data_IF_754957930149
#
_entry.id   IF_754957930149
#
_cell.length_a   1.000
_cell.length_b   1.000
_cell.length_c   1.000
_cell.angle_alpha   90.00
_cell.angle_beta   90.00
_cell.angle_gamma   90.00
#
_symmetry.space_group_name_H-M   'P 1'
#
loop_
_entity.id
_entity.type
_entity.pdbx_description
1 polymer ?
#
# COMPACT_ATOMS: atom_id res chain seq x y z
N UNK A 1 -4.53 19.74 9.13
CA UNK A 1 -5.62 19.22 9.69
C UNK A 1 -5.31 19.40 11.63
N UNK A 2 -6.51 18.65 11.78
CA UNK A 2 -6.86 18.84 13.60
C UNK A 2 -5.61 18.25 13.76
N UNK A 3 -4.94 18.19 15.13
CA UNK A 3 -4.02 17.54 15.78
C UNK A 3 -4.42 15.80 16.05
N UNK A 4 -5.25 15.41 16.45
CA UNK A 4 -6.82 14.32 16.53
C UNK A 4 -6.29 13.55 15.04
N UNK A 5 -6.49 14.03 14.23
CA UNK A 5 -6.82 13.84 12.95
C UNK A 5 -5.06 13.06 12.38
N UNK A 6 -4.41 14.20 12.59
CA UNK A 6 -2.59 14.00 12.32
C UNK A 6 -2.35 12.40 13.22
N UNK A 7 -3.15 12.09 14.43
CA UNK A 7 -2.35 11.12 15.26
C UNK A 7 -3.24 10.00 14.78
N UNK A 8 -4.57 9.95 14.33
CA UNK A 8 -5.06 9.26 13.70
C UNK A 8 -4.39 8.81 12.55
N UNK A 9 -3.93 9.24 11.23
CA UNK A 9 -3.11 9.31 9.96
C UNK A 9 -1.75 8.13 10.84
N UNK A 10 -1.23 8.97 12.01
CA UNK A 10 0.06 8.05 12.07
C UNK A 10 -0.43 6.82 13.04
N UNK A 11 -1.30 6.44 13.78
CA UNK A 11 -1.60 5.34 14.19
C UNK A 11 -2.39 4.39 13.21
N UNK A 12 -2.89 4.85 12.64
CA UNK A 12 -3.44 3.74 11.28
C UNK A 12 -1.83 3.38 10.10
N UNK A 13 -1.12 4.43 10.11
CA UNK A 13 0.67 3.75 9.28
C UNK A 13 1.00 3.11 10.37
N UNK A 14 1.06 2.99 11.85
CA UNK A 14 1.84 2.18 12.67
C UNK A 14 0.59 0.92 12.82
N UNK A 15 -0.68 1.00 12.34
CA UNK A 15 -1.27 -0.65 12.12
C UNK A 15 -0.88 -1.25 11.14
N UNK A 16 -0.61 -0.47 9.79
CA UNK A 16 -0.31 -0.57 9.21
C UNK A 16 1.03 -1.20 8.33
N UNK A 17 1.93 -0.65 9.22
CA UNK A 17 3.60 -1.37 9.86
C UNK A 17 3.34 -2.29 10.18
N UNK A 18 2.81 -2.68 11.46
CA UNK A 18 3.03 -4.00 12.23
C UNK A 18 2.12 -4.77 11.63
N UNK A 19 1.53 -4.86 10.69
CA UNK A 19 0.46 -5.88 9.92
C UNK A 19 1.67 -6.68 9.20
N UNK A 20 2.86 -5.74 8.44
CA UNK A 20 3.72 -7.12 7.79
C UNK A 20 4.54 -7.63 8.69
N UNK A 21 4.43 -7.38 9.86
CA UNK A 21 5.26 -8.67 11.23
C UNK A 21 4.00 -9.52 11.64
N UNK A 22 2.73 -9.13 11.81
CA UNK A 22 1.46 -10.18 11.85
C UNK A 22 1.50 -11.30 11.06
N UNK A 23 1.36 -10.48 10.11
CA UNK A 23 1.36 -11.66 8.46
C UNK A 23 2.54 -12.59 8.53
N UNK A 24 3.82 -12.01 8.92
CA UNK A 24 4.80 -12.79 8.86
C UNK A 24 4.81 -14.02 10.07
N UNK A 25 4.40 -13.81 11.08
CA UNK A 25 4.33 -14.71 12.39
C UNK A 25 2.82 -14.97 12.05
N UNK A 26 1.93 -14.98 11.34
CA UNK A 26 0.71 -15.64 11.04
C UNK A 26 1.06 -16.91 9.91
N UNK A 27 2.07 -16.53 8.89
CA UNK A 27 2.27 -17.51 7.68
C UNK A 27 3.70 -18.92 8.76
N UNK A 28 3.54 -18.90 9.94
CA UNK A 28 4.05 -20.15 10.44
C UNK A 28 3.23 -20.76 10.81
N UNK A 29 1.54 -20.39 10.92
CA UNK A 29 0.21 -21.09 11.82
C UNK A 29 -0.31 -21.45 10.40
N UNK A 30 -0.41 -21.00 9.32
CA UNK A 30 -1.27 -21.02 8.11
C UNK A 30 -0.64 -21.27 7.27
N UNK A 31 -1.01 -22.07 5.94
CA UNK A 31 -0.62 -21.78 4.22
C UNK A 31 -0.69 -20.24 3.73
N UNK A 32 -0.06 -20.12 2.69
CA UNK A 32 -0.66 -18.37 2.65
C UNK A 32 -1.76 -18.11 2.25
N UNK A 33 -2.31 -19.12 1.06
CA UNK A 33 -2.84 -18.57 0.49
C UNK A 33 -4.88 -18.99 1.21
N UNK A 34 -4.84 -20.22 2.36
CA UNK A 34 -5.67 -19.83 3.28
C UNK A 34 -5.92 -18.71 4.22
N UNK A 35 -4.20 -18.06 4.44
CA UNK A 35 -4.93 -16.98 5.79
C UNK A 35 -5.14 -15.99 5.20
N UNK A 36 -4.69 -15.60 3.65
CA UNK A 36 -5.09 -14.56 2.55
C UNK A 36 -6.41 -14.55 2.89
N UNK A 37 -7.38 -15.97 2.74
CA UNK A 37 -8.53 -16.20 2.37
C UNK A 37 -9.32 -15.74 3.76
N UNK A 38 -9.07 -16.47 4.95
CA UNK A 38 -9.51 -15.97 6.12
C UNK A 38 -9.87 -14.48 6.54
N UNK A 39 -8.53 -14.09 6.26
CA UNK A 39 -8.20 -12.34 6.63
C UNK A 39 -9.89 -11.93 6.16
N UNK A 40 -9.78 -11.96 4.79
CA UNK A 40 -11.15 -11.45 3.87
C UNK A 40 -12.25 -11.99 4.43
N UNK A 41 -12.26 -13.24 4.57
CA UNK A 41 -13.44 -13.87 5.20
C UNK A 41 -14.34 -13.13 6.60
N UNK A 42 -13.11 -13.05 7.27
CA UNK A 42 -13.55 -11.94 8.31
C UNK A 42 -13.83 -10.96 8.43
N UNK A 43 -13.54 -10.13 7.52
CA UNK A 43 -14.18 -8.95 7.40
C UNK A 43 -15.55 -8.79 6.58
N UNK A 44 -15.36 -10.10 5.59
CA UNK A 44 -16.60 -9.78 4.89
C UNK A 44 -18.01 -10.20 5.41
N UNK A 45 -17.43 -11.79 5.91
CA UNK A 45 -18.97 -12.81 6.17
C UNK A 45 -19.86 -12.26 7.28
N UNK A 46 -19.12 -11.44 8.69
CA UNK A 46 -20.14 -10.89 9.31
C UNK A 46 -20.51 -9.17 8.92
N UNK A 47 -20.10 -8.56 7.75
CA UNK A 47 -20.64 -7.17 6.87
C UNK A 47 -21.51 -7.29 6.20
N UNK A 48 -21.51 -8.32 5.30
CA UNK A 48 -22.22 -8.30 4.05
C UNK A 48 -23.65 -8.50 4.46
N UNK A 49 -24.34 -9.15 5.42
CA UNK A 49 -25.11 -9.62 6.14
C UNK A 49 -26.20 -8.02 6.39
N UNK A 50 -25.21 -7.07 6.82
CA UNK A 50 -25.85 -5.98 7.24
C UNK A 50 -25.66 -4.52 6.89
N UNK A 51 -24.88 -4.59 5.72
CA UNK A 51 -24.30 -3.99 5.18
C UNK A 51 -25.44 -4.03 3.65
N UNK A 52 -26.15 -2.96 3.00
CA UNK A 52 -26.50 -2.92 1.98
C UNK A 52 -25.64 -3.02 0.46
N UNK A 53 -26.12 -3.46 -0.41
CA UNK A 53 -25.61 -3.74 -2.14
C UNK A 53 -24.60 -2.58 -2.10
N UNK A 54 -23.50 -3.07 -3.20
CA UNK A 54 -22.66 -2.14 -3.73
C UNK A 54 -23.50 -0.87 -4.09
N UNK A 55 -22.82 0.58 -4.09
CA UNK A 55 -23.37 1.55 -4.98
C UNK A 55 -22.74 1.67 -6.04
N UNK A 56 -22.63 0.86 -6.69
CA UNK A 56 -21.31 0.75 -8.09
C UNK A 56 -21.53 -0.93 -8.76
N UNK A 57 -21.04 -0.55 -10.04
CA UNK A 57 -21.21 -1.70 -10.79
C UNK A 57 -20.44 -3.03 -10.65
N UNK A 58 -21.50 -4.25 -10.21
CA UNK A 58 -20.69 -5.45 -9.68
C UNK A 58 -19.18 -5.73 -10.35
N UNK A 59 -19.39 -5.38 -11.22
CA UNK A 59 -17.88 -5.50 -12.71
C UNK A 59 -16.92 -4.64 -11.64
N UNK A 60 -16.89 -3.70 -10.80
CA UNK A 60 -15.96 -2.94 -10.36
C UNK A 60 -15.28 -4.02 -9.24
N UNK A 61 -16.60 -3.99 -8.51
CA UNK A 61 -16.31 -4.83 -7.01
C UNK A 61 -15.40 -6.22 -7.58
N UNK A 62 -15.91 -7.21 -8.45
CA UNK A 62 -15.34 -8.08 -9.23
C UNK A 62 -13.81 -7.73 -9.62
N UNK A 63 -13.74 -7.13 -10.00
CA UNK A 63 -11.89 -6.87 -10.84
C UNK A 63 -10.92 -6.04 -10.01
N UNK A 64 -12.02 -4.90 -9.04
CA UNK A 64 -10.80 -4.60 -7.73
C UNK A 64 -10.76 -5.90 -7.09
N UNK A 65 -11.87 -6.60 -6.34
CA UNK A 65 -11.87 -7.69 -5.38
C UNK A 65 -10.81 -8.98 -5.68
N UNK A 66 -10.82 -9.15 -7.05
CA UNK A 66 -9.14 -10.01 -7.81
C UNK A 66 -8.69 -9.01 -7.69
N UNK A 67 -8.25 -8.20 -8.08
CA UNK A 67 -6.90 -7.88 -8.56
C UNK A 67 -6.10 -7.45 -7.15
N UNK A 68 -7.13 -6.50 -6.48
CA UNK A 68 -6.38 -6.63 -4.97
C UNK A 68 -6.27 -7.42 -4.08
N UNK A 69 -7.35 -8.30 -3.83
CA UNK A 69 -7.73 -9.25 -2.92
C UNK A 69 -7.04 -10.62 -3.05
N UNK A 70 -7.12 -11.11 -4.40
CA UNK A 70 -7.07 -12.57 -4.99
C UNK A 70 -5.35 -12.39 -5.57
N UNK A 71 -5.46 -11.58 -6.15
CA UNK A 71 -3.65 -11.31 -6.94
C UNK A 71 -2.62 -10.53 -6.05
N UNK A 72 -2.88 -9.10 -5.41
CA UNK A 72 -2.13 -8.37 -4.75
C UNK A 72 -1.51 -9.25 -3.72
N UNK A 73 -2.60 -9.36 -2.52
CA UNK A 73 -2.32 -10.16 -1.22
C UNK A 73 -2.10 -11.51 -1.55
N UNK A 74 -2.55 -12.03 -2.41
CA UNK A 74 -2.21 -13.63 -2.49
C UNK A 74 -0.35 -13.44 -2.86
N UNK A 75 0.12 -12.85 -3.98
CA UNK A 75 1.15 -12.67 -4.51
C UNK A 75 2.18 -12.18 -3.09
N UNK A 76 1.23 -11.43 -2.22
CA UNK A 76 2.30 -10.42 -1.10
C UNK A 76 2.74 -11.47 -0.04
N UNK A 77 1.70 -12.49 0.32
CA UNK A 77 1.25 -13.70 1.08
C UNK A 77 2.94 -14.88 0.77
N UNK A 78 2.45 -15.22 -0.79
CA UNK A 78 3.44 -15.79 -1.12
C UNK A 78 4.87 -15.51 -0.62
N UNK A 79 4.97 -14.21 -1.60
CA UNK A 79 6.23 -13.34 -1.66
C UNK A 79 6.70 -13.37 -0.27
N UNK A 80 6.02 -13.55 1.12
CA UNK A 80 6.97 -13.26 2.63
C UNK A 80 6.90 -14.48 3.13
N UNK A 81 6.06 -15.78 2.82
CA UNK A 81 6.19 -17.13 3.11
C UNK A 81 7.37 -17.94 2.05
N UNK A 82 7.79 -17.70 1.18
CA UNK A 82 9.27 -17.79 -0.06
C UNK A 82 10.31 -16.99 0.59
N UNK A 83 10.15 -16.42 1.99
CA UNK A 83 11.51 -15.83 2.35
C UNK A 83 11.42 -14.55 2.09
N UNK A 84 10.45 -13.46 1.90
CA UNK A 84 10.87 -12.10 1.78
C UNK A 84 10.74 -11.44 3.15
N UNK A 85 11.43 -10.55 3.67
CA UNK A 85 11.61 -10.11 5.18
C UNK A 85 10.28 -9.23 5.25
N UNK A 86 9.51 -9.04 6.15
CA UNK A 86 8.56 -8.71 7.04
C UNK A 86 9.18 -7.22 6.40
N UNK A 87 9.77 -5.98 7.18
CA UNK A 87 10.68 -4.47 6.89
C UNK A 87 10.86 -4.46 5.50
N UNK A 88 11.44 -5.31 4.46
CA UNK A 88 11.32 -5.06 3.12
C UNK A 88 10.39 -5.06 2.09
N UNK A 89 9.15 -6.49 2.36
CA UNK A 89 8.08 -6.21 2.28
C UNK A 89 7.13 -4.68 2.38
N UNK A 90 7.51 -4.48 3.27
CA UNK A 90 6.46 -3.12 3.48
C UNK A 90 6.70 -2.22 2.59
N UNK A 91 8.48 -1.81 1.93
CA UNK A 91 8.92 -1.10 1.74
C UNK A 91 8.73 -0.64 -0.21
N UNK A 92 9.11 -2.76 -0.43
CA UNK A 92 8.75 -2.68 -1.45
C UNK A 92 7.61 -2.90 -2.19
N UNK A 93 6.42 -3.03 -1.33
CA UNK A 93 5.12 -2.87 -1.94
C UNK A 93 4.79 -1.30 -1.83
N UNK A 94 5.14 -0.11 -1.26
CA UNK A 94 5.28 1.27 -1.65
C UNK A 94 5.96 1.21 -2.91
N UNK A 95 6.54 0.83 -3.77
CA UNK A 95 6.17 0.99 -5.23
C UNK A 95 5.05 1.12 -5.92
N UNK A 96 3.78 0.66 -5.44
CA UNK A 96 2.41 0.44 -5.72
C UNK A 96 2.00 2.39 -6.07
N UNK A 97 2.92 3.29 -5.16
CA UNK A 97 2.82 4.68 -6.15
C UNK A 97 3.27 4.64 -7.10
N UNK A 98 4.09 4.32 -7.70
CA UNK A 98 4.92 4.75 -9.26
C UNK A 98 3.52 3.85 -10.17
N UNK A 99 3.31 2.68 -9.98
CA UNK A 99 2.51 1.72 -10.98
C UNK A 99 1.44 2.43 -10.89
N UNK A 100 0.85 2.59 -9.88
CA UNK A 100 -0.77 3.53 -9.62
C UNK A 100 -0.44 4.52 -10.60
N UNK A 101 0.69 5.68 -10.39
CA UNK A 101 0.69 7.17 -11.83
C UNK A 101 1.30 6.19 -13.00
N UNK A 102 1.80 5.08 -13.39
CA UNK A 102 1.91 4.39 -14.89
C UNK A 102 0.58 4.13 -15.39
N UNK A 103 -0.44 3.11 -14.34
CA UNK A 103 -1.18 3.19 -14.66
C UNK A 103 -2.70 3.94 -15.08
N UNK A 104 -2.52 5.20 -14.46
CA UNK A 104 -3.39 6.37 -14.45
C UNK A 104 -2.91 7.18 -15.80
N UNK A 105 -1.62 6.90 -15.72
CA UNK A 105 -1.00 7.88 -17.75
C UNK A 105 -1.61 7.18 -18.87
N UNK A 106 -1.93 5.90 -18.66
CA UNK A 106 -1.95 4.97 -19.89
C UNK A 106 -3.41 4.29 -19.77
N UNK A 107 -4.43 4.48 -18.78
CA UNK A 107 -5.65 4.16 -18.76
C UNK A 107 -6.96 5.22 -18.28
N UNK A 108 -6.08 6.18 -17.60
CA UNK A 108 -7.02 7.54 -17.48
C UNK A 108 -5.90 8.43 -18.75
N UNK A 109 -5.81 8.01 -19.14
CA UNK A 109 -4.57 9.53 -19.92
C UNK A 109 -4.29 10.62 -19.80
N UNK A 110 -3.58 10.47 -17.95
CA UNK A 110 -3.24 11.90 -16.69
C UNK A 110 -1.87 11.62 -17.44
N UNK A 111 -1.39 13.16 -17.45
CA UNK A 111 -0.36 13.60 -17.86
C UNK A 111 0.77 13.72 -16.37
N UNK A 112 1.13 12.88 -15.76
CA UNK A 112 2.12 12.99 -14.48
C UNK A 112 3.28 14.47 -14.44
N UNK A 113 3.24 15.37 -13.94
CA UNK A 113 3.98 16.55 -13.71
C UNK A 113 5.39 15.74 -13.26
N UNK A 114 6.40 16.56 -14.38
CA UNK A 114 7.73 16.30 -14.43
C UNK A 114 8.63 15.60 -13.20
N UNK A 115 8.04 17.01 -11.61
CA UNK A 115 8.68 15.94 -10.56
C UNK A 115 7.64 15.25 -9.70
N UNK A 116 6.87 14.76 -10.35
CA UNK A 116 6.39 13.10 -10.15
C UNK A 116 6.92 12.77 -10.41
N UNK A 117 7.37 12.47 -12.03
CA UNK A 117 8.09 11.60 -12.47
C UNK A 117 9.67 11.64 -12.04
N UNK A 118 10.25 12.40 -11.54
CA UNK A 118 11.93 12.62 -11.30
C UNK A 118 11.26 11.86 -10.05
N UNK A 119 10.44 11.80 -8.52
CA UNK A 119 10.22 11.47 -7.65
C UNK A 119 10.30 9.70 -8.21
N UNK A 120 9.41 9.55 -8.80
CA UNK A 120 9.19 7.76 -9.29
C UNK A 120 10.49 7.49 -9.28
N UNK A 121 11.25 8.39 -10.51
CA UNK A 121 12.73 7.70 -10.74
C UNK A 121 13.73 7.36 -9.38
N UNK A 122 13.24 8.15 -8.69
CA UNK A 122 13.95 8.10 -7.09
C UNK A 122 13.34 6.45 -6.27
N UNK A 123 12.33 6.67 -6.47
CA UNK A 123 11.76 5.69 -5.60
C UNK A 123 12.04 4.53 -6.39
N UNK A 124 11.94 4.49 -8.01
CA UNK A 124 12.56 2.99 -8.07
C UNK A 124 13.67 2.79 -8.24
N UNK A 125 14.69 3.56 -8.26
CA UNK A 125 16.20 3.59 -7.83
C UNK A 125 16.68 3.17 -6.37
N UNK A 126 15.49 3.48 -5.65
CA UNK A 126 15.60 2.97 -4.22
C UNK A 126 15.17 1.24 -4.05
N UNK A 127 14.30 0.95 -4.52
CA UNK A 127 13.57 -0.26 -5.03
C UNK A 127 14.31 -1.07 -5.46
N UNK A 128 15.04 -0.91 -6.77
CA UNK A 128 16.37 -1.68 -7.45
C UNK A 128 17.62 -1.70 -6.44
N UNK A 129 17.61 -0.80 -5.52
CA UNK A 129 18.73 -0.53 -4.81
C UNK A 129 18.36 -2.16 -3.43
N UNK A 130 17.18 -2.21 -3.12
CA UNK A 130 16.41 -3.03 -2.14
C UNK A 130 16.88 -4.15 -2.63
N UNK A 131 16.33 -4.23 -4.15
CA UNK A 131 16.45 -5.66 -5.17
C UNK A 131 17.80 -5.71 -4.74
N UNK A 132 18.70 -5.23 -5.11
CA UNK A 132 20.63 -5.71 -4.86
C UNK A 132 20.44 -6.18 -3.80
N UNK A 133 20.45 -5.53 -2.81
CA UNK A 133 20.54 -5.88 -1.55
C UNK A 133 20.03 -7.60 -0.79
N UNK A 134 18.69 -7.71 -1.16
CA UNK A 134 18.01 -8.90 -1.11
C UNK A 134 18.49 -9.98 -1.82
N UNK A 135 19.17 -9.20 -2.93
CA UNK A 135 19.20 -10.77 -4.05
C UNK A 135 20.87 -11.63 -3.51
N UNK A 136 21.59 -10.76 -2.48
CA UNK A 136 22.55 -11.41 -2.16
C UNK A 136 22.38 -12.03 -1.08
N UNK A 137 20.97 -12.23 -0.51
CA UNK A 137 20.73 -12.34 1.55
C UNK A 137 19.52 -13.40 0.86
N UNK A 138 18.66 -13.67 -0.13
CA UNK A 138 17.78 -13.63 -0.04
C UNK A 138 17.06 -14.30 -1.72
N UNK A 139 16.23 -14.65 -1.66
CA UNK A 139 15.39 -15.87 -3.11
C UNK A 139 14.59 -14.70 -3.71
N UNK A 140 15.43 -14.18 -5.09
CA UNK A 140 15.24 -13.59 -6.03
C UNK A 140 13.48 -13.49 -6.57
N UNK A 141 12.91 -14.78 -6.51
CA UNK A 141 11.35 -15.03 -6.34
C UNK A 141 10.33 -14.46 -5.40
N UNK A 142 11.02 -14.52 -4.65
CA UNK A 142 10.12 -13.87 -3.36
C UNK A 142 10.07 -12.24 -3.40
N UNK A 143 10.94 -11.48 -3.74
CA UNK A 143 11.18 -10.33 -4.17
C UNK A 143 10.37 -10.00 -5.29
N UNK A 144 10.88 -10.34 -6.55
CA UNK A 144 9.61 -10.72 -7.88
C UNK A 144 8.10 -10.61 -7.15
N UNK A 145 8.02 -11.59 -6.56
CA UNK A 145 6.64 -11.43 -5.99
C UNK A 145 5.66 -10.68 -5.29
N UNK A 146 6.69 -10.06 -4.48
CA UNK A 146 6.42 -8.97 -4.20
C UNK A 146 5.94 -7.55 -4.70
N UNK A 147 6.96 -7.15 -5.68
CA UNK A 147 6.81 -6.40 -6.81
C UNK A 147 5.55 -6.51 -7.51
N UNK A 148 5.14 -7.88 -7.80
CA UNK A 148 3.98 -8.13 -8.65
C UNK A 148 2.42 -7.88 -7.67
N UNK A 149 2.99 -7.85 -6.64
CA UNK A 149 2.01 -7.42 -5.40
C UNK A 149 1.95 -6.17 -5.79
N UNK A 150 3.11 -5.18 -5.93
CA UNK A 150 2.96 -3.82 -5.84
C UNK A 150 2.24 -3.31 -7.05
N UNK A 151 2.48 -3.95 -8.49
CA UNK A 151 2.31 -3.78 -9.72
C UNK A 151 0.50 -3.84 -9.30
N UNK A 152 0.31 -4.77 -9.46
CA UNK A 152 -1.51 -5.26 -8.82
C UNK A 152 -2.36 -4.17 -8.09
N UNK A 153 -1.39 -3.96 -6.98
CA UNK A 153 -1.83 -3.15 -6.20
C UNK A 153 -1.87 -1.50 -7.31
N UNK A 154 -1.13 -1.16 -7.48
CA UNK A 154 -1.12 -0.18 -8.53
C UNK A 154 -2.35 0.08 -9.54
N UNK A 155 -3.09 -1.44 -10.29
CA UNK A 155 -3.70 -1.26 -11.07
C UNK A 155 -5.36 -1.16 -10.11
N UNK A 156 -5.07 -2.04 -8.61
CA UNK A 156 -6.29 -1.74 -8.09
C UNK A 156 -7.00 -0.68 -7.65
N UNK A 157 -5.76 0.36 -7.22
CA UNK A 157 -6.11 1.93 -7.26
C UNK A 157 -6.55 2.35 -8.31
N UNK A 158 -6.18 2.67 -9.76
CA UNK A 158 -6.96 3.04 -10.52
C UNK A 158 -8.15 2.37 -11.32
N UNK A 159 -8.53 1.01 -10.83
CA UNK A 159 -9.56 0.87 -11.08
C UNK A 159 -10.90 1.31 -9.67
N UNK A 160 -10.47 1.54 -8.70
CA UNK A 160 -10.88 1.53 -7.97
C UNK A 160 -11.48 3.22 -7.91
N UNK A 161 -10.33 4.05 -8.59
CA UNK A 161 -10.73 5.23 -8.60
C UNK A 161 -11.49 5.62 -10.10
N UNK A 162 -12.01 4.87 -10.81
CA UNK A 162 -12.59 4.59 -12.22
C UNK A 162 -14.49 4.29 -11.51
N UNK A 163 -14.14 3.29 -10.81
CA UNK A 163 -15.75 2.88 -9.89
C UNK A 163 -16.10 4.06 -9.07
N UNK A 164 -15.19 5.30 -8.73
CA UNK A 164 -15.41 5.99 -7.41
C UNK A 164 -16.92 5.78 -7.01
N UNK A 165 -16.34 4.67 -5.74
CA UNK A 165 -17.29 4.32 -4.87
C UNK A 165 -18.32 5.51 -3.50
N UNK A 166 -19.38 6.07 -3.61
CA UNK A 166 -20.18 6.81 -2.64
C UNK A 166 -19.80 6.78 -1.51
N UNK A 167 -19.55 5.36 -1.01
CA UNK A 167 -19.32 5.19 0.59
C UNK A 167 -18.44 3.97 0.53
N UNK A 168 -16.66 4.10 1.22
CA UNK A 168 -16.09 3.67 1.58
C UNK A 168 -16.26 2.14 2.17
N UNK A 169 -17.07 2.46 3.30
CA UNK A 169 -17.25 0.93 4.27
C UNK A 169 -17.62 -0.05 3.42
N UNK A 170 -18.94 0.32 2.82
CA UNK A 170 -19.52 -0.71 2.05
C UNK A 170 -18.97 -0.66 0.92
N UNK A 171 -17.81 -0.14 0.24
CA UNK A 171 -16.74 -0.78 -0.64
C UNK A 171 -16.04 -1.44 -0.21
N UNK A 172 -15.46 -1.29 0.77
CA UNK A 172 -14.62 -2.14 1.75
C UNK A 172 -14.89 -3.57 1.83
N UNK A 173 -16.32 -3.59 2.15
CA UNK A 173 -16.63 -4.87 2.53
C UNK A 173 -17.31 -6.22 1.24
N UNK A 174 -17.70 -5.38 0.41
CA UNK A 174 -18.00 -6.26 -0.62
C UNK A 174 -16.83 -6.64 -1.66
N UNK A 175 -15.89 -5.23 -2.06
CA UNK A 175 -14.52 -5.59 -2.00
C UNK A 175 -13.52 -6.30 -1.41
N UNK A 176 -13.91 -6.92 -0.17
CA UNK A 176 -13.54 -7.77 0.59
C UNK A 176 -14.20 -9.37 0.47
N UNK A 177 -15.30 -9.21 -0.16
CA UNK A 177 -16.26 -10.46 -0.14
C UNK A 177 -15.88 -11.43 -1.46
N UNK A 178 -15.18 -10.83 -2.42
CA UNK A 178 -14.79 -11.75 -3.64
C UNK A 178 -13.51 -12.55 -3.40
N UNK A 179 -12.50 -12.05 -2.93
CA UNK A 179 -11.44 -12.79 -2.17
C UNK A 179 -11.37 -14.17 -1.74
N UNK A 180 -12.03 -14.35 -0.69
CA UNK A 180 -12.37 -15.71 0.45
C UNK A 180 -12.48 -16.56 -0.46
N UNK A 181 -13.12 -17.21 -1.34
CA UNK A 181 -13.56 -18.39 -1.81
C UNK A 181 -12.49 -18.67 -3.45
N UNK A 182 -12.20 -17.68 -3.73
CA UNK A 182 -10.98 -17.93 -5.61
C UNK A 182 -10.24 -18.36 -4.42
N UNK A 183 -9.62 -17.80 -3.34
CA UNK A 183 -8.40 -17.93 -2.64
C UNK A 183 -8.21 -19.58 -1.86
N UNK A 184 -9.15 -19.72 -1.48
CA UNK A 184 -9.57 -21.21 -0.63
C UNK A 184 -9.26 -21.82 -1.74
N UNK A 185 -9.99 -21.72 -3.26
CA UNK A 185 -9.88 -22.95 -3.94
C UNK A 185 -8.47 -23.14 -4.43
N UNK A 186 -7.41 -21.96 -4.73
CA UNK A 186 -6.78 -21.36 -4.76
C UNK A 186 -5.87 -22.83 -3.84
N UNK A 187 -5.72 -22.29 -2.03
CA UNK A 187 -5.19 -23.10 -1.48
C UNK A 187 -5.33 -24.05 -1.34
N UNK A 188 -6.68 -25.35 -1.70
CA UNK A 188 -7.03 -26.42 -2.06
C UNK A 188 -5.97 -26.80 -2.61
N UNK A 189 -5.90 -26.00 -4.11
CA UNK A 189 -5.49 -26.96 -5.24
C UNK A 189 -3.69 -26.86 -5.13
N UNK A 190 -3.06 -25.72 -4.42
CA UNK A 190 -1.73 -25.33 -4.40
C UNK A 190 -1.12 -26.06 -3.16
N UNK A 191 -1.36 -25.65 -1.93
CA UNK A 191 -1.32 -25.71 -0.79
C UNK A 191 -1.47 -26.98 -0.25
N UNK A 192 -2.63 -28.02 -0.51
CA UNK A 192 -3.30 -29.22 -0.60
C UNK A 192 -4.51 -28.85 0.32
N UNK A 193 -5.67 -29.74 0.18
CA UNK A 193 -6.33 -29.96 1.71
C UNK A 193 -6.10 -30.46 3.13
N UNK A 194 -5.48 -31.43 2.79
CA UNK A 194 -4.65 -31.64 4.25
C UNK A 194 -3.96 -30.32 5.23
N UNK A 195 -3.24 -29.81 4.28
CA UNK A 195 -2.57 -29.27 4.90
C UNK A 195 -3.31 -27.76 5.73
N UNK A 196 -4.38 -27.08 5.04
CA UNK A 196 -5.35 -26.20 5.56
C UNK A 196 -6.15 -27.09 6.32
N UNK A 197 -6.38 -28.19 6.14
CA UNK A 197 -7.41 -28.59 7.28
C UNK A 197 -6.79 -29.09 8.77
N UNK A 198 -5.23 -28.88 8.58
CA UNK A 198 -4.51 -29.51 9.45
C UNK A 198 -4.50 -27.94 10.13
N UNK A 199 -4.09 -27.13 9.56
CA UNK A 199 -3.77 -25.29 9.48
C UNK A 199 -4.93 -25.03 10.93
N UNK A 200 -6.37 -25.65 10.43
CA UNK A 200 -7.58 -25.28 10.95
C UNK A 200 -7.81 -25.82 12.13
N UNK A 201 -7.65 -27.27 12.02
CA UNK A 201 -7.41 -28.03 13.39
C UNK A 201 -6.60 -27.14 14.93
N UNK A 202 -5.58 -27.04 14.20
CA UNK A 202 -4.04 -26.97 15.12
C UNK A 202 -4.27 -25.23 15.56
N UNK A 203 -5.72 -24.49 14.62
CA UNK A 203 -5.51 -23.01 15.69
C UNK A 203 -5.44 -22.36 16.64
N UNK A 204 -4.32 -21.69 17.34
CA UNK A 204 -4.29 -21.12 18.37
C UNK A 204 -5.03 -19.54 18.57
N UNK A 205 -5.18 -19.43 20.03
CA UNK A 205 -5.29 -18.27 20.36
C UNK A 205 -4.48 -17.03 19.58
N UNK A 206 -3.12 -17.28 19.21
CA UNK A 206 -2.52 -16.46 19.10
C UNK A 206 -2.59 -16.05 17.29
N UNK A 207 -2.62 -17.38 16.43
CA UNK A 207 -3.35 -17.76 15.37
C UNK A 207 -4.57 -16.72 14.98
N UNK A 208 -5.31 -17.66 15.74
CA UNK A 208 -6.41 -16.24 15.76
C UNK A 208 -6.90 -14.97 15.77
N UNK A 209 -5.68 -15.15 16.67
CA UNK A 209 -6.03 -13.09 16.77
C UNK A 209 -5.02 -12.38 15.82
N UNK A 210 -3.90 -12.82 15.36
CA UNK A 210 -3.11 -12.82 14.18
C UNK A 210 -4.60 -12.37 13.02
N UNK A 211 -5.47 -13.61 12.65
CA UNK A 211 -6.95 -13.45 11.69
C UNK A 211 -7.37 -12.37 11.73
N UNK A 212 -7.42 -12.24 13.38
CA UNK A 212 -8.40 -10.88 13.35
C UNK A 212 -8.06 -9.37 13.07
N UNK A 213 -6.53 -9.25 13.91
CA UNK A 213 -6.01 -8.56 13.38
C UNK A 213 -5.89 -7.73 12.18
N UNK A 214 -5.56 -8.92 11.19
CA UNK A 214 -5.22 -8.83 9.95
C UNK A 214 -6.26 -8.20 9.47
N UNK A 215 -7.39 -9.22 9.19
CA UNK A 215 -8.58 -8.69 8.83
C UNK A 215 -9.28 -7.48 9.30
N UNK A 216 -9.58 -7.34 10.55
CA UNK A 216 -10.47 -6.42 11.43
C UNK A 216 -9.49 -4.94 11.50
N UNK A 217 -8.50 -4.96 12.31
CA UNK A 217 -7.63 -3.86 12.59
C UNK A 217 -7.19 -2.98 11.46
N UNK A 218 -6.32 -3.82 10.68
CA UNK A 218 -5.30 -3.27 9.68
C UNK A 218 -6.12 -3.10 8.49
N UNK A 219 -7.43 -4.30 7.85
CA UNK A 219 -7.86 -4.40 7.01
C UNK A 219 -9.19 -3.19 7.16
N UNK A 220 -10.36 -3.51 7.66
CA UNK A 220 -11.57 -2.86 8.19
C UNK A 220 -10.96 -1.44 8.72
N UNK A 221 -10.93 -1.43 10.18
CA UNK A 221 -10.56 0.10 10.61
C UNK A 221 -9.89 0.57 9.68
N UNK A 222 -8.62 0.16 9.29
CA UNK A 222 -7.08 0.87 8.46
C UNK A 222 -8.09 1.90 7.28
N UNK A 223 -8.41 1.00 6.98
CA UNK A 223 -8.91 1.52 5.14
C UNK A 223 -10.25 2.33 5.27
N UNK A 224 -11.24 2.07 6.19
CA UNK A 224 -12.53 3.09 6.62
C UNK A 224 -11.71 4.33 7.33
N UNK A 225 -11.20 4.33 8.26
CA UNK A 225 -10.25 5.09 8.86
C UNK A 225 -9.44 6.14 7.64
N UNK A 226 -8.53 5.91 7.09
CA UNK A 226 -8.23 6.51 5.98
C UNK A 226 -9.07 6.96 5.29
N UNK A 227 -10.30 6.32 4.37
CA UNK A 227 -11.15 6.99 4.26
C UNK A 227 -12.12 8.22 4.43
N UNK A 228 -12.34 8.02 5.76
CA UNK A 228 -12.79 8.85 6.36
C UNK A 228 -11.98 10.16 6.45
N UNK A 229 -10.63 9.60 6.64
CA UNK A 229 -9.39 11.52 6.57
C UNK A 229 -9.52 12.17 5.16
N UNK A 230 -9.62 11.23 4.15
CA UNK A 230 -9.63 11.40 2.66
C UNK A 230 -10.89 12.82 2.70
N UNK A 231 -11.48 12.47 2.90
CA UNK A 231 -13.05 12.55 3.00
C UNK A 231 -13.38 14.19 3.47
N UNK A 232 -12.47 14.47 4.49
CA UNK A 232 -12.11 15.71 5.46
C UNK A 232 -11.08 16.67 4.93
N UNK A 233 -9.96 15.81 4.52
CA UNK A 233 -8.90 16.50 3.58
C UNK A 233 -8.24 16.27 2.67
N UNK A 234 -7.79 17.38 1.90
CA UNK A 234 -7.36 16.95 0.64
C UNK A 234 -6.57 16.11 0.51
N UNK A 235 -5.80 14.91 -0.46
CA UNK A 235 -5.08 13.78 -0.55
C UNK A 235 -3.61 14.46 -0.54
N UNK A 236 -3.03 15.52 -0.87
CA UNK A 236 -2.12 15.80 -0.53
C UNK A 236 -1.53 16.32 0.89
N UNK A 237 -2.79 16.43 1.87
CA UNK A 237 -2.03 16.55 3.46
C UNK A 237 -2.55 15.08 3.86
N UNK A 238 -2.74 14.37 3.56
CA UNK A 238 -3.02 12.99 4.00
C UNK A 238 -2.33 12.06 3.45
N UNK A 239 -1.77 11.87 1.97
CA UNK A 239 -0.99 10.97 1.68
C UNK A 239 0.32 10.42 2.59
N UNK A 240 1.17 12.31 2.72
CA UNK A 240 2.52 11.99 3.29
C UNK A 240 2.42 10.69 4.52
N UNK A 241 1.49 10.76 5.03
CA UNK A 241 1.41 9.51 6.50
C UNK A 241 1.24 8.34 5.94
N UNK A 242 1.37 8.02 4.58
CA UNK A 242 1.39 6.65 4.42
C UNK A 242 2.70 6.41 4.06
N UNK A 243 3.68 7.16 4.15
CA UNK A 243 5.37 7.01 3.96
C UNK A 243 5.87 6.44 5.44
N UNK A 244 5.22 6.69 6.51
CA UNK A 244 5.09 6.35 8.04
C UNK A 244 5.45 4.80 7.60
N UNK A 245 4.74 4.39 6.85
CA UNK A 245 4.06 2.42 6.70
C UNK A 245 5.39 1.51 6.62
N UNK A 246 6.63 2.04 5.94
CA UNK A 246 7.59 1.69 5.83
C UNK A 246 8.56 1.48 7.25
N UNK A 247 8.61 2.88 7.82
CA UNK A 247 9.57 2.85 8.52
C UNK A 247 9.30 2.51 9.92
N UNK A 248 7.54 2.18 9.96
CA UNK A 248 7.23 1.62 11.27
C UNK A 248 6.96 -0.15 10.97
N UNK A 249 6.98 -0.47 9.61
CA UNK A 249 7.01 -1.90 9.07
C UNK A 249 8.85 -2.45 9.95
N UNK A 250 9.46 -1.43 9.13
CA UNK A 250 11.09 -2.06 8.77
C UNK A 250 11.54 -2.36 10.85
N UNK A 251 11.18 -1.00 11.57
CA UNK A 251 11.35 -0.74 13.09
C UNK A 251 10.49 -2.08 13.49
N UNK A 252 9.15 -2.02 13.47
CA UNK A 252 9.10 -3.04 13.88
C UNK A 252 9.06 -4.92 13.39
N UNK A 253 9.34 -5.14 12.58
CA UNK A 253 10.41 -6.14 11.99
C UNK A 253 11.87 -6.19 12.61
N UNK A 254 12.30 -5.25 13.00
CA UNK A 254 13.36 -5.35 13.91
C UNK A 254 13.42 -5.35 15.16
N UNK A 255 12.12 -4.89 15.76
CA UNK A 255 12.31 -5.56 17.37
C UNK A 255 11.18 -6.49 17.75
N UNK A 256 10.48 -7.50 16.79
CA UNK A 256 9.71 -8.06 16.96
C UNK A 256 10.12 -9.19 16.22
N UNK A 257 10.58 -9.37 15.29
CA UNK A 257 11.11 -10.55 14.51
C UNK A 257 12.92 -10.69 14.29
N UNK A 258 13.60 -9.41 15.03
CA UNK A 258 15.02 -9.50 15.11
C UNK A 258 15.83 -9.32 13.60
N UNK A 259 14.68 -8.25 12.69
CA UNK A 259 14.96 -8.84 11.71
C UNK A 259 16.38 -7.29 11.71
N UNK A 260 17.52 -8.02 10.65
CA UNK A 260 18.65 -7.02 10.73
C UNK A 260 18.44 -6.53 9.44
N UNK A 261 18.75 -4.82 9.15
CA UNK A 261 18.97 -4.25 8.02
C UNK A 261 20.15 -3.83 7.80
N UNK A 262 20.67 -3.91 6.25
CA UNK A 262 21.97 -3.83 5.97
C UNK A 262 21.90 -1.43 5.82
N UNK A 263 22.86 -0.87 5.50
CA UNK A 263 22.63 -0.26 5.70
C UNK A 263 22.86 0.75 4.03
N UNK A 264 22.46 -0.36 3.10
CA UNK A 264 22.10 -0.72 1.80
C UNK A 264 20.42 -0.35 1.84
N UNK A 265 20.02 -0.99 2.78
CA UNK A 265 18.26 -1.34 2.85
C UNK A 265 18.01 -0.08 3.48
N UNK A 266 18.50 0.53 4.40
CA UNK A 266 18.26 2.05 4.75
C UNK A 266 18.46 3.11 4.06
N UNK A 267 19.59 2.92 3.27
CA UNK A 267 19.65 4.02 1.86
C UNK A 267 18.10 3.85 0.84
N UNK A 268 18.23 2.57 0.50
CA UNK A 268 17.18 2.31 0.16
C UNK A 268 15.42 3.06 0.27
N UNK A 269 15.14 2.99 1.47
CA UNK A 269 14.26 3.43 2.00
C UNK A 269 14.27 4.76 2.39
N UNK A 270 15.34 5.49 2.43
CA UNK A 270 15.53 6.86 2.36
C UNK A 270 15.14 7.23 0.74
N UNK A 271 15.77 6.34 -0.07
CA UNK A 271 15.07 6.43 -1.36
C UNK A 271 13.38 7.00 -2.13
N UNK A 272 13.17 5.66 -1.57
CA UNK A 272 11.67 5.56 -1.90
C UNK A 272 10.73 6.32 -1.30
N UNK A 273 11.33 6.31 0.17
CA UNK A 273 10.30 7.36 0.88
C UNK A 273 10.94 9.06 0.52
N UNK A 274 11.95 9.61 0.38
CA UNK A 274 12.58 10.76 -0.84
C UNK A 274 11.25 11.02 -1.70
N UNK A 275 11.42 9.89 -2.92
CA UNK A 275 11.20 9.88 -3.58
C UNK A 275 9.21 10.21 -4.12
N UNK A 276 8.85 9.24 -3.42
CA UNK A 276 7.34 9.08 -3.34
C UNK A 276 6.86 10.60 -2.37
N UNK A 277 6.87 11.16 -1.61
CA UNK A 277 7.51 12.20 -0.65
C UNK A 277 7.67 13.05 -1.91
N UNK A 278 8.33 13.60 -2.73
CA UNK A 278 9.02 14.44 -3.74
C UNK A 278 7.56 14.54 -4.83
N UNK A 279 7.27 13.17 -5.15
CA UNK A 279 6.34 13.08 -6.18
C UNK A 279 4.68 13.71 -5.45
N UNK A 280 4.52 13.93 -4.08
CA UNK A 280 3.49 14.29 -3.59
C UNK A 280 3.54 15.77 -3.55
N UNK A 281 4.51 16.52 -3.83
CA UNK A 281 4.65 17.72 -3.80
C UNK A 281 3.13 18.22 -4.48
N UNK A 282 2.55 19.54 -4.58
CA UNK A 282 1.84 20.26 -5.39
C UNK A 282 2.50 20.63 -6.45
N UNK A 283 2.23 20.40 -7.63
CA UNK A 283 2.64 21.37 -8.69
C UNK A 283 2.90 23.79 -8.27
N UNK A 284 1.30 23.75 -7.83
CA UNK A 284 1.55 25.29 -7.23
C UNK A 284 1.87 25.76 -6.13
N UNK A 285 2.63 24.70 -4.93
CA UNK A 285 3.69 25.23 -4.02
C UNK A 285 5.05 25.23 -5.13
N UNK A 286 5.00 24.11 -5.81
CA UNK A 286 6.57 24.94 -7.02
C UNK A 286 6.75 26.51 -7.75
N UNK A 287 6.13 26.56 -8.04
CA UNK A 287 5.37 27.80 -9.15
C UNK A 287 5.51 28.87 -7.60
N UNK A 288 5.36 28.96 -6.32
CA UNK A 288 5.67 29.91 -5.32
C UNK A 288 6.81 29.98 -5.17
N UNK A 289 7.72 28.68 -4.90
CA UNK A 289 9.01 28.77 -4.80
C UNK A 289 10.17 29.14 -6.63
N UNK A 290 9.54 29.06 -7.59
CA UNK A 290 10.31 29.60 -8.77
C UNK A 290 10.21 31.10 -8.69
N UNK A 291 8.89 31.53 -8.15
CA UNK A 291 8.77 33.32 -8.39
C UNK A 291 9.39 34.08 -7.54
N UNK A 292 10.27 33.87 -6.85
CA UNK A 292 11.01 34.49 -5.72
C UNK A 292 12.28 34.99 -7.32
N UNK A 293 12.92 33.97 -7.60
CA UNK A 293 14.17 33.96 -8.77
C UNK A 293 14.05 34.43 -10.16
N UNK A 294 12.73 33.98 -10.93
CA UNK A 294 12.25 35.35 -11.93
C UNK A 294 12.02 36.95 -11.30
N UNK A 295 11.68 37.20 -10.07
CA UNK A 295 11.76 38.66 -10.19
C UNK A 295 13.07 39.69 -9.31
N UNK A 296 14.24 38.51 -9.06
CA UNK A 296 15.42 39.20 -8.93
C UNK A 296 16.28 39.15 -10.71
N UNK A 297 15.72 38.41 -11.38
CA UNK A 297 16.30 38.28 -13.01
C UNK A 297 15.41 39.28 -13.62
N UNK A 298 14.27 39.86 -13.52
CA UNK A 298 14.16 41.05 -14.41
C UNK A 298 15.14 42.75 -15.12
N UNK A 299 15.35 42.61 -15.43
CA UNK A 299 16.26 44.04 -15.37
C UNK A 299 15.67 45.40 -15.20
N UNK A 300 16.08 46.09 -14.34
CA UNK A 300 15.45 47.21 -13.90
C UNK A 300 15.12 47.71 -15.18
N UNK A 301 13.62 47.88 -16.01
CA UNK A 301 13.20 48.76 -16.66
C UNK A 301 13.50 49.88 -16.39
N UNK A 302 14.71 50.51 -17.28
CA UNK A 302 14.89 52.50 -17.13
C UNK A 302 13.47 52.87 -17.08
N UNK A 303 13.61 54.25 -16.21
CA UNK A 303 12.85 54.75 -15.77
C UNK A 303 13.01 55.68 -17.21
N UNK A 304 11.86 56.30 -17.89
CA UNK A 304 11.38 57.75 -19.18
C UNK A 304 12.02 58.84 -18.29
N UNK A 305 13.21 59.29 -19.12
CA UNK A 305 12.97 60.95 -18.43
C UNK A 305 12.05 61.57 -18.75
N UNK A 306 11.51 62.36 -17.69
CA UNK A 306 10.65 63.57 -18.16
C UNK A 306 11.54 64.86 -18.53
N UNK A 307 11.02 64.84 -19.57
CA UNK A 307 11.25 66.11 -20.72
C UNK A 307 10.45 67.16 -20.21
N UNK A 308 11.37 68.29 -19.38
CA UNK A 308 10.75 69.46 -19.12
C UNK A 308 9.89 70.63 -20.42
#
# INVERSE_FOLDING_TARGET
MAPRHVALAVVIAALWGLNFVLIKVGLHDFPPLLFCALRFAVVALPAVFFIGPPRVAWRWVLAVGVVLGVVKFGLLFLGMHAGMPAGLSSLVLQGQAGFTALFAAGLLRERPAPLRMAGLGVAFAGIALAALDHGVHGPAGAFALVIAAAVAWGLANVLTRKAAPPDALRWMVWVSAVPPLPLLGLSLLVEGPTEDWAALRGITWGGAGVVLYVGLISTLFGFVAWSHLLSRYDASAVAPYSLLVPMFGMSSAALLLGERFSLTAGAATVLVVAGIGLGAVPATAWARLRTPLRRAAAPAAGRPARQG
#
